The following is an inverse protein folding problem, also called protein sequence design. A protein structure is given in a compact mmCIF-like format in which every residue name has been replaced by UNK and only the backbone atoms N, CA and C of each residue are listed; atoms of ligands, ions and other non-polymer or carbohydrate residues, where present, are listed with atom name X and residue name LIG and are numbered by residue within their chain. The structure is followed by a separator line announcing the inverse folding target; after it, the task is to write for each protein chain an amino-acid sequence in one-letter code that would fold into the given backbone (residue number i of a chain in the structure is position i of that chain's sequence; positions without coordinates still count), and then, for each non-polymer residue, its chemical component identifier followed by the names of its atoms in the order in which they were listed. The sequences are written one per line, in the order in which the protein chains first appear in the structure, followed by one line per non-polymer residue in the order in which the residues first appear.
data_IF_201677544386
#
_entry.id   IF_201677544386
#
_cell.length_a   1.000
_cell.length_b   1.000
_cell.length_c   1.000
_cell.angle_alpha   90.00
_cell.angle_beta   90.00
_cell.angle_gamma   90.00
#
_symmetry.space_group_name_H-M   'P 1'
#
loop_
_entity.id
_entity.type
_entity.pdbx_description
1 polymer ?
#
# COMPACT_ATOMS: atom_id res chain seq x y z
N UNK A 1 10.04 -12.77 -25.58
CA UNK A 1 10.15 -11.34 -25.67
C UNK A 1 11.58 -11.47 -24.72
N UNK A 2 12.48 -10.41 -25.09
CA UNK A 2 13.70 -10.39 -24.80
C UNK A 2 13.02 -9.46 -23.90
N UNK A 3 14.41 -10.04 -22.51
CA UNK A 3 14.07 -9.25 -20.85
C UNK A 3 15.22 -8.47 -21.13
N UNK A 4 15.32 -7.34 -21.17
CA UNK A 4 16.67 -6.29 -20.63
C UNK A 4 16.68 -6.42 -19.22
N UNK A 5 17.62 -6.46 -18.85
CA UNK A 5 17.60 -6.81 -17.69
C UNK A 5 17.51 -5.17 -17.38
N UNK A 6 16.30 -4.89 -16.92
CA UNK A 6 16.20 -3.67 -15.54
C UNK A 6 16.45 -3.89 -14.97
N UNK A 7 18.02 -3.17 -15.10
CA UNK A 7 19.52 -2.75 -13.96
C UNK A 7 19.74 -1.50 -13.42
N UNK A 8 20.68 -1.51 -12.55
CA UNK A 8 20.96 -0.05 -11.77
C UNK A 8 20.82 0.85 -12.68
N UNK A 9 20.51 2.40 -11.78
CA UNK A 9 20.39 3.51 -12.60
C UNK A 9 21.16 3.84 -13.83
N UNK A 10 22.15 3.03 -13.93
CA UNK A 10 23.34 3.77 -15.20
C UNK A 10 23.47 2.23 -16.58
N UNK A 11 22.57 1.56 -16.66
CA UNK A 11 21.85 0.45 -17.39
C UNK A 11 21.70 1.50 -18.64
N UNK A 12 21.96 2.55 -18.90
CA UNK A 12 21.09 3.83 -19.65
C UNK A 12 21.99 4.35 -20.27
N UNK A 13 23.25 4.83 -19.62
CA UNK A 13 24.31 6.23 -19.44
C UNK A 13 25.63 5.54 -21.15
N UNK A 14 25.05 4.22 -21.05
CA UNK A 14 26.17 3.49 -22.35
C UNK A 14 25.44 3.03 -23.19
N UNK A 15 25.36 2.94 -24.94
CA UNK A 15 25.10 2.51 -25.86
C UNK A 15 25.35 0.68 -25.62
N UNK A 16 25.04 -0.14 -26.03
CA UNK A 16 24.82 -1.61 -26.01
C UNK A 16 23.69 -1.60 -27.03
N UNK A 17 24.55 -3.03 -28.81
CA UNK A 17 23.54 -3.35 -29.24
C UNK A 17 22.21 -3.96 -28.86
N UNK A 18 22.10 -5.02 -27.51
CA UNK A 18 21.13 -5.24 -26.67
C UNK A 18 20.03 -4.10 -26.81
N UNK A 19 20.42 -3.53 -26.29
CA UNK A 19 19.57 -1.80 -25.99
C UNK A 19 18.51 -1.73 -27.52
N UNK A 20 19.64 -1.43 -28.72
CA UNK A 20 19.04 -1.28 -29.45
C UNK A 20 17.59 -2.32 -29.99
N UNK A 21 18.01 -3.70 -29.95
CA UNK A 21 17.60 -4.49 -30.50
C UNK A 21 15.84 -4.54 -29.49
N UNK A 22 16.01 -3.72 -27.86
CA UNK A 22 15.38 -3.81 -26.95
C UNK A 22 14.33 -2.77 -27.63
N UNK A 23 14.71 -1.98 -28.21
CA UNK A 23 13.66 -0.42 -28.36
C UNK A 23 13.12 -0.67 -29.96
N UNK A 24 13.74 -1.65 -30.71
CA UNK A 24 13.71 -2.05 -32.05
C UNK A 24 12.65 -2.87 -31.69
N UNK A 25 12.15 -3.86 -30.63
CA UNK A 25 11.33 -4.69 -30.79
C UNK A 25 9.76 -3.90 -30.21
N UNK A 26 10.35 -2.37 -28.55
CA UNK A 26 9.25 -1.99 -28.64
C UNK A 26 8.64 -0.82 -29.49
N UNK A 27 9.25 -0.36 -30.29
CA UNK A 27 9.21 0.29 -31.76
C UNK A 27 7.87 -0.81 -32.58
N UNK A 28 8.34 -1.64 -32.56
CA UNK A 28 7.24 -2.88 -33.15
C UNK A 28 6.01 -3.44 -32.64
N UNK A 29 5.91 -3.55 -31.18
CA UNK A 29 5.13 -3.89 -30.65
C UNK A 29 4.15 -2.72 -30.41
N UNK A 30 4.83 -1.41 -30.34
CA UNK A 30 3.84 -0.46 -30.00
C UNK A 30 3.11 -0.17 -31.62
N UNK A 31 4.08 -0.26 -32.66
CA UNK A 31 2.96 -0.09 -33.78
C UNK A 31 2.25 -0.99 -33.93
N UNK A 32 2.21 -2.57 -33.53
CA UNK A 32 1.25 -3.69 -33.41
C UNK A 32 -0.06 -3.24 -32.92
N UNK A 33 0.12 -2.82 -31.68
CA UNK A 33 -0.89 -2.09 -30.68
C UNK A 33 -1.58 -1.67 -31.49
N UNK A 34 -1.07 -0.05 -31.76
CA UNK A 34 -1.60 0.94 -32.49
C UNK A 34 -2.65 0.64 -33.45
N UNK A 35 -1.99 -0.31 -34.60
CA UNK A 35 -2.98 -0.98 -35.09
C UNK A 35 -4.38 -1.49 -35.14
N UNK A 36 -4.44 -2.05 -34.04
CA UNK A 36 -5.26 -2.80 -33.32
C UNK A 36 -6.60 -2.16 -32.66
N UNK A 37 -5.67 -0.88 -32.11
CA UNK A 37 -6.65 0.30 -31.49
C UNK A 37 -7.15 0.78 -32.54
N UNK A 38 -6.67 1.16 -33.40
CA UNK A 38 -7.33 2.28 -35.08
C UNK A 38 -8.47 1.17 -35.40
N UNK A 39 -8.19 -0.07 -35.41
CA UNK A 39 -9.46 -0.90 -35.65
C UNK A 39 -10.32 -0.85 -34.72
N UNK A 40 -9.97 -1.03 -33.67
CA UNK A 40 -11.24 -1.16 -32.31
C UNK A 40 -11.51 0.33 -32.23
N UNK A 41 -10.93 1.70 -32.82
CA UNK A 41 -11.29 2.47 -32.46
C UNK A 41 -12.17 3.42 -33.33
N UNK A 42 -12.80 2.43 -35.00
CA UNK A 42 -13.51 2.71 -35.53
C UNK A 42 -14.96 3.57 -35.86
N UNK A 43 -15.52 3.02 -34.58
CA UNK A 43 -16.80 3.31 -34.26
C UNK A 43 -16.26 4.64 -33.17
N UNK A 44 -15.69 4.81 -32.34
CA UNK A 44 -15.77 6.00 -32.55
C UNK A 44 -15.29 7.51 -32.85
N UNK A 45 -16.22 8.75 -32.84
CA UNK A 45 -15.96 9.74 -33.46
C UNK A 45 -14.73 10.51 -33.42
N UNK A 46 -14.28 10.98 -34.45
CA UNK A 46 -12.95 12.22 -33.85
C UNK A 46 -13.52 13.25 -33.00
N UNK A 47 -14.35 13.37 -32.99
CA UNK A 47 -14.68 14.77 -31.93
C UNK A 47 -14.42 14.04 -30.44
N UNK A 48 -14.46 12.80 -30.44
CA UNK A 48 -14.09 11.97 -28.85
C UNK A 48 -12.86 12.44 -28.99
N UNK A 49 -12.10 11.79 -29.84
CA UNK A 49 -10.82 11.84 -29.52
C UNK A 49 -9.96 13.55 -29.19
N UNK A 50 -10.23 13.95 -30.25
CA UNK A 50 -10.56 15.74 -30.23
C UNK A 50 -10.41 16.09 -28.52
N UNK A 51 -11.57 15.50 -28.01
CA UNK A 51 -11.98 16.38 -26.53
C UNK A 51 -10.96 15.44 -25.88
N UNK A 52 -10.59 14.33 -26.12
CA UNK A 52 -9.68 13.48 -25.12
C UNK A 52 -8.11 14.12 -24.78
N UNK A 53 -8.05 14.69 -26.23
CA UNK A 53 -6.50 15.25 -26.07
C UNK A 53 -6.58 16.39 -25.64
N UNK A 54 -7.68 17.26 -25.35
CA UNK A 54 -7.56 18.41 -25.14
C UNK A 54 -7.55 18.08 -23.90
N UNK A 55 -8.55 17.42 -23.00
CA UNK A 55 -9.02 17.10 -21.57
C UNK A 55 -7.46 16.78 -21.10
N UNK A 56 -6.48 15.95 -22.01
CA UNK A 56 -5.26 15.29 -21.22
C UNK A 56 -4.51 16.48 -21.63
N UNK A 57 -4.18 17.42 -22.20
CA UNK A 57 -3.39 18.73 -22.30
C UNK A 57 -3.71 19.43 -20.60
N UNK A 58 -5.04 20.14 -21.18
CA UNK A 58 -5.18 20.35 -19.39
C UNK A 58 -4.88 19.86 -17.73
N UNK A 59 -4.70 18.26 -18.31
CA UNK A 59 -4.63 17.72 -17.02
C UNK A 59 -3.22 17.77 -16.80
N UNK A 60 -2.12 17.13 -17.73
CA UNK A 60 -0.80 17.42 -17.97
C UNK A 60 -0.24 18.93 -17.47
N UNK A 61 -0.77 20.11 -18.00
CA UNK A 61 -0.42 21.82 -17.70
C UNK A 61 -0.86 21.13 -15.71
N UNK A 62 -2.03 20.83 -15.25
CA UNK A 62 -2.42 20.82 -13.63
C UNK A 62 -1.37 19.98 -13.30
N UNK A 63 -1.01 19.04 -13.71
CA UNK A 63 0.41 18.11 -13.02
C UNK A 63 1.33 19.01 -13.08
N UNK A 64 1.71 19.34 -13.91
CA UNK A 64 2.78 20.34 -13.98
C UNK A 64 3.02 21.66 -12.82
N UNK A 65 1.61 22.26 -12.90
CA UNK A 65 1.70 23.36 -11.81
C UNK A 65 1.19 22.87 -10.73
N UNK A 66 1.01 21.67 -10.26
CA UNK A 66 0.82 21.37 -9.13
C UNK A 66 -0.10 21.68 -8.00
N UNK A 67 -0.52 21.52 -7.06
CA UNK A 67 -0.91 22.30 -5.80
C UNK A 67 -0.04 22.97 -4.74
N UNK A 68 -0.54 24.20 -4.26
CA UNK A 68 0.25 24.48 -2.85
C UNK A 68 0.18 23.98 -1.96
N UNK A 69 0.80 23.30 -1.32
CA UNK A 69 1.25 22.75 -0.18
C UNK A 69 1.73 22.97 1.18
N UNK A 70 1.44 23.32 2.25
CA UNK A 70 1.94 23.99 3.26
C UNK A 70 2.92 22.69 3.95
N UNK A 71 4.07 22.41 3.41
CA UNK A 71 5.32 21.67 3.92
C UNK A 71 5.15 21.50 5.82
N UNK A 72 5.24 22.50 6.23
CA UNK A 72 5.62 23.10 7.22
C UNK A 72 4.17 22.32 8.32
N UNK A 73 3.50 22.72 8.01
CA UNK A 73 1.95 22.24 8.81
C UNK A 73 1.95 21.30 8.58
N UNK A 74 2.27 20.37 7.09
CA UNK A 74 1.94 19.15 7.42
C UNK A 74 2.95 18.17 8.22
N UNK A 75 4.50 18.16 7.73
CA UNK A 75 5.39 18.14 8.71
C UNK A 75 5.30 18.01 10.24
N UNK A 76 4.45 18.90 11.04
CA UNK A 76 3.96 19.07 12.01
C UNK A 76 2.87 18.35 12.74
N UNK A 77 1.87 17.91 12.02
CA UNK A 77 1.11 17.39 11.78
C UNK A 77 1.30 15.61 12.04
N UNK A 78 2.19 15.26 10.75
CA UNK A 78 2.79 13.98 11.01
C UNK A 78 3.62 13.71 11.94
N UNK A 79 4.24 14.45 12.59
CA UNK A 79 5.29 14.19 14.02
C UNK A 79 3.87 14.14 15.08
N UNK A 80 2.86 14.75 15.21
CA UNK A 80 1.58 14.38 16.06
C UNK A 80 1.22 13.31 16.09
N UNK A 81 0.51 12.57 14.50
CA UNK A 81 0.18 11.26 14.26
C UNK A 81 0.88 10.27 14.82
N UNK A 82 2.59 10.31 14.44
CA UNK A 82 3.32 9.90 14.68
C UNK A 82 3.63 9.55 16.25
N UNK A 83 3.72 10.41 17.13
CA UNK A 83 3.59 10.69 18.83
C UNK A 83 2.41 9.82 19.36
N UNK A 84 1.25 10.12 18.22
CA UNK A 84 -0.10 9.04 18.94
C UNK A 84 0.08 7.76 18.87
N UNK A 85 0.58 7.22 17.67
CA UNK A 85 0.90 6.66 17.14
C UNK A 85 1.95 5.45 18.24
N UNK A 86 2.81 6.06 18.57
CA UNK A 86 4.12 5.67 19.58
C UNK A 86 3.04 5.32 20.96
N UNK A 87 2.67 6.60 21.30
CA UNK A 87 1.72 6.05 22.80
C UNK A 87 0.59 4.83 22.38
N UNK A 88 0.22 4.67 21.44
CA UNK A 88 -0.79 3.70 21.53
C UNK A 88 -0.15 2.01 21.69
N UNK A 89 1.42 2.16 20.91
CA UNK A 89 2.08 1.46 21.02
C UNK A 89 2.71 1.08 22.62
N UNK A 90 2.71 1.68 22.85
CA UNK A 90 2.87 2.02 24.29
C UNK A 90 1.87 1.60 25.74
N UNK A 91 1.22 2.15 25.38
CA UNK A 91 -0.54 1.48 25.84
C UNK A 91 -0.69 -0.35 25.59
N UNK A 92 -0.26 -0.61 24.50
CA UNK A 92 -0.36 -1.94 23.89
C UNK A 92 0.88 -3.07 24.91
N UNK A 93 1.79 -2.56 25.00
CA UNK A 93 3.24 -3.07 25.30
C UNK A 93 2.46 -3.52 26.71
N UNK A 94 2.24 -2.17 27.64
CA UNK A 94 2.03 -2.33 28.89
C UNK A 94 1.20 -3.21 29.53
N UNK A 95 -0.08 -3.23 28.62
CA UNK A 95 -1.30 -3.97 28.58
C UNK A 95 -1.41 -5.61 28.35
N UNK A 96 -0.24 -5.69 27.21
CA UNK A 96 0.01 -7.08 26.73
C UNK A 96 1.48 -7.57 27.07
N UNK A 97 1.66 -8.59 27.75
CA UNK A 97 2.58 -9.04 28.08
C UNK A 97 3.57 -9.96 26.89
N UNK A 98 4.82 -9.87 27.06
CA UNK A 98 5.11 -10.82 25.99
C UNK A 98 4.99 -12.40 26.31
N UNK A 99 4.56 -12.90 25.00
CA UNK A 99 4.52 -14.27 25.28
C UNK A 99 5.34 -15.35 25.52
N UNK A 100 5.71 -16.41 26.56
CA UNK A 100 6.80 -17.43 25.97
C UNK A 100 6.54 -18.14 25.20
N UNK A 101 7.20 -18.08 24.03
CA UNK A 101 7.50 -19.31 23.33
C UNK A 101 8.82 -20.64 23.76
N UNK A 102 8.18 -21.85 23.92
CA UNK A 102 9.43 -22.64 24.10
C UNK A 102 9.54 -23.08 23.31
N UNK A 103 10.98 -23.12 22.57
CA UNK A 103 11.68 -23.47 21.59
C UNK A 103 12.58 -24.84 22.26
N UNK A 104 13.36 -25.69 20.99
CA UNK A 104 14.05 -26.89 21.76
C UNK A 104 14.95 -26.56 22.76
N UNK A 105 15.72 -25.76 22.52
CA UNK A 105 16.66 -25.74 23.57
C UNK A 105 16.32 -24.18 24.52
N UNK A 106 15.54 -23.05 23.98
CA UNK A 106 15.74 -21.78 24.56
C UNK A 106 14.13 -21.51 25.03
N UNK A 107 13.98 -20.76 25.89
CA UNK A 107 12.82 -20.00 26.16
C UNK A 107 12.57 -18.77 25.48
N UNK A 108 11.88 -17.89 24.58
CA UNK A 108 11.62 -16.85 24.06
C UNK A 108 10.94 -15.97 24.09
N UNK A 109 11.13 -14.69 24.84
CA UNK A 109 10.24 -13.87 25.27
C UNK A 109 9.60 -13.05 23.58
N UNK A 110 8.55 -12.77 23.38
CA UNK A 110 8.33 -12.29 22.02
C UNK A 110 7.15 -10.95 22.64
N UNK A 111 7.31 -10.07 22.62
CA UNK A 111 6.29 -8.74 22.61
C UNK A 111 5.46 -8.65 21.81
N UNK A 112 4.73 -7.77 22.26
CA UNK A 112 3.24 -8.24 21.33
C UNK A 112 3.37 -7.00 20.48
N UNK A 113 3.15 -7.31 19.16
CA UNK A 113 3.01 -6.13 18.15
C UNK A 113 2.08 -6.01 17.60
N UNK A 114 1.55 -4.94 18.00
CA UNK A 114 0.00 -3.86 17.54
C UNK A 114 0.09 -4.17 15.99
N UNK A 115 0.78 -3.84 15.30
CA UNK A 115 0.56 -4.30 13.81
C UNK A 115 0.63 -5.54 13.28
N UNK A 116 0.51 -6.53 14.55
CA UNK A 116 -0.05 -7.62 14.05
C UNK A 116 -1.17 -8.47 14.17
N UNK A 117 -2.25 -8.04 13.01
CA UNK A 117 -3.28 -8.99 12.93
C UNK A 117 -3.86 -9.87 13.34
N UNK A 118 -2.82 -10.92 13.46
CA UNK A 118 -2.92 -11.95 14.04
C UNK A 118 -2.50 -12.08 15.42
N UNK A 119 -1.46 -11.20 16.09
CA UNK A 119 -1.45 -11.05 16.85
C UNK A 119 -3.00 -10.61 18.30
N UNK A 120 -3.15 -9.83 17.08
CA UNK A 120 -4.42 -8.64 17.81
C UNK A 120 -5.66 -9.61 17.83
N UNK A 121 -5.81 -10.90 17.13
CA UNK A 121 -7.33 -11.66 17.19
C UNK A 121 -6.80 -12.80 17.68
N UNK A 122 -5.76 -12.85 18.60
CA UNK A 122 -5.27 -13.85 19.64
C UNK A 122 -5.59 -13.24 20.64
N UNK A 123 -5.38 -12.02 21.25
CA UNK A 123 -5.06 -11.29 22.33
C UNK A 123 -7.04 -10.92 22.34
N UNK A 124 -7.36 -10.30 21.53
CA UNK A 124 -9.22 -10.19 20.91
C UNK A 124 -9.78 -11.67 21.69
N UNK A 125 -9.66 -13.00 20.75
CA UNK A 125 -10.23 -13.92 21.63
C UNK A 125 -10.02 -14.75 23.06
N UNK A 126 -8.63 -14.16 23.86
CA UNK A 126 -8.28 -14.54 25.11
C UNK A 126 -8.66 -13.46 25.98
N UNK A 127 -9.78 -11.87 25.53
CA UNK A 127 -10.70 -11.31 26.33
C UNK A 127 -12.23 -12.15 25.79
N UNK A 128 -12.24 -13.06 24.86
CA UNK A 128 -13.71 -13.31 24.76
C UNK A 128 -13.83 -13.45 23.62
N UNK A 129 -13.51 -12.50 22.91
CA UNK A 129 -14.25 -12.06 20.99
C UNK A 129 -14.05 -13.55 20.81
N UNK A 130 -15.12 -13.65 19.66
CA UNK A 130 -15.74 -14.66 18.76
C UNK A 130 -15.63 -14.24 17.33
N UNK A 131 -14.68 -14.52 16.31
CA UNK A 131 -14.26 -14.10 15.35
C UNK A 131 -15.37 -14.60 14.45
N UNK A 132 -16.04 -13.91 13.54
CA UNK A 132 -17.15 -14.30 12.76
C UNK A 132 -16.79 -14.76 10.78
N UNK A 133 -15.73 -13.88 11.25
CA UNK A 133 -15.19 -13.90 9.62
C UNK A 133 -13.74 -14.65 9.68
N UNK A 134 -13.60 -15.58 8.75
CA UNK A 134 -12.39 -15.93 8.50
C UNK A 134 -11.79 -15.91 6.62
N UNK A 135 -10.66 -15.86 6.61
CA UNK A 135 -10.37 -15.88 5.38
C UNK A 135 -9.95 -17.81 4.56
N UNK A 136 -10.10 -17.77 3.33
CA UNK A 136 -10.22 -19.17 2.52
C UNK A 136 -8.97 -20.19 3.45
N UNK A 137 -8.04 -19.94 3.87
CA UNK A 137 -6.80 -20.18 4.45
C UNK A 137 -7.13 -20.35 6.37
N UNK A 138 -7.77 -19.89 6.67
CA UNK A 138 -8.87 -20.37 8.18
C UNK A 138 -8.29 -19.50 9.24
N UNK A 139 -7.67 -18.32 8.20
CA UNK A 139 -6.92 -17.14 9.51
C UNK A 139 -8.22 -16.12 9.68
N UNK A 140 -8.20 -15.62 11.10
CA UNK A 140 -9.39 -14.43 11.67
C UNK A 140 -8.55 -13.06 10.77
N UNK A 141 -10.02 -12.58 10.82
CA UNK A 141 -10.15 -11.32 10.04
C UNK A 141 -10.13 -10.43 10.86
N UNK A 142 -8.73 -9.66 10.56
CA UNK A 142 -9.30 -8.43 11.34
C UNK A 142 -8.71 -7.13 10.68
N UNK A 143 -9.91 -6.26 10.31
CA UNK A 143 -9.91 -4.98 9.91
C UNK A 143 -10.50 -3.73 10.39
N UNK A 144 -10.86 -3.02 10.29
CA UNK A 144 -10.62 -1.44 11.17
C UNK A 144 -12.09 -1.91 11.17
N UNK A 145 -13.26 -1.88 10.09
CA UNK A 145 -14.29 -2.52 10.24
C UNK A 145 -14.93 -3.01 11.02
N UNK A 146 -14.52 -4.00 11.51
CA UNK A 146 -14.30 -5.40 12.37
C UNK A 146 -14.06 -4.69 13.62
N UNK A 147 -12.86 -4.13 14.02
CA UNK A 147 -12.88 -3.90 15.62
C UNK A 147 -13.49 -2.62 15.82
N UNK A 148 -14.09 -1.74 15.02
CA UNK A 148 -15.65 -0.92 15.54
C UNK A 148 -16.82 -1.80 16.19
N UNK A 149 -16.62 -2.83 15.24
CA UNK A 149 -18.28 -3.27 16.16
C UNK A 149 -18.04 -3.93 17.24
N UNK A 150 -16.81 -3.95 17.54
CA UNK A 150 -16.09 -5.12 18.91
C UNK A 150 -16.34 -3.88 20.26
N UNK A 151 -17.12 -4.06 21.07
CA UNK A 151 -17.38 -3.03 22.09
C UNK A 151 -16.51 -3.31 23.25
N UNK A 152 -14.82 -3.26 22.94
CA UNK A 152 -13.98 -3.49 24.01
C UNK A 152 -12.91 -2.24 23.42
N UNK A 153 -12.75 -1.78 24.95
CA UNK A 153 -12.05 -0.80 24.61
C UNK A 153 -10.50 -1.21 23.74
N UNK A 154 -9.68 -2.39 23.80
CA UNK A 154 -8.82 -2.71 23.19
C UNK A 154 -9.09 -2.54 21.73
N UNK A 155 -9.78 -3.13 21.25
CA UNK A 155 -10.36 -3.44 19.85
C UNK A 155 -10.80 -1.81 19.36
N UNK A 156 -10.85 -0.74 19.75
CA UNK A 156 -11.13 0.64 19.77
C UNK A 156 -9.41 1.18 19.20
N UNK A 157 -8.64 1.02 20.57
CA UNK A 157 -6.91 0.82 20.18
C UNK A 157 -6.28 0.68 19.11
N UNK A 158 -6.64 -0.63 18.79
CA UNK A 158 -6.28 -1.37 17.50
C UNK A 158 -6.73 -0.43 16.14
N UNK A 159 -8.26 -0.28 16.13
CA UNK A 159 -8.44 0.32 14.76
C UNK A 159 -8.14 1.93 14.91
N UNK A 160 -7.79 2.52 16.09
CA UNK A 160 -7.24 3.87 15.88
C UNK A 160 -5.27 4.02 15.37
N UNK A 161 -4.94 2.64 16.10
CA UNK A 161 -3.79 2.54 15.44
C UNK A 161 -3.52 2.52 14.12
N UNK A 162 -4.56 1.26 13.40
CA UNK A 162 -4.54 0.73 12.11
C UNK A 162 -4.86 2.08 11.41
N UNK A 163 -6.02 2.92 11.59
CA UNK A 163 -6.26 4.41 10.93
C UNK A 163 -4.69 5.38 11.04
N UNK A 164 -4.26 5.25 12.37
CA UNK A 164 -2.55 6.21 12.09
C UNK A 164 -1.98 5.78 11.49
N UNK A 165 -1.58 4.84 11.15
CA UNK A 165 -0.43 4.20 9.92
C UNK A 165 -0.87 4.06 8.82
N UNK A 166 -2.66 4.32 8.58
CA UNK A 166 -2.62 4.38 7.10
C UNK A 166 -2.51 5.54 6.86
N UNK A 167 -2.41 6.86 7.76
CA UNK A 167 -2.54 8.20 7.20
C UNK A 167 -1.06 8.42 7.70
N UNK A 168 0.07 7.72 7.88
CA UNK A 168 1.62 8.06 8.41
C UNK A 168 2.26 7.33 7.08
N UNK A 169 1.85 6.64 6.68
CA UNK A 169 2.74 5.26 5.15
C UNK A 169 1.55 5.46 4.27
#
# INVERSE_FOLDING_TARGET
RLKFPKGDFHTFDMYTPEMLEYCRQDVRLTHKVAKELEEEGKNFSSKSYDLELKVRAIVDQQEKNGFAFNLREAMSFLATLEEEQHDLENQAQEKFKPREVQLKTKVKYIPFNIASRKQIAERLQELGWKPKKKTDKGNVIVSEEILDTINMPEAKMFSRYFLLQKRTG
#
